data_IF_349072475280
#
_entry.id   IF_349072475280
#
_cell.length_a   1.000
_cell.length_b   1.000
_cell.length_c   1.000
_cell.angle_alpha   90.00
_cell.angle_beta   90.00
_cell.angle_gamma   90.00
#
_symmetry.space_group_name_H-M   'P 1'
#
loop_
_entity.id
_entity.type
_entity.pdbx_description
1 polymer ?
#
# COMPACT_ATOMS: atom_id res chain seq x y z
N UNK A 1 11.52 24.01 13.67
CA UNK A 1 10.44 23.00 14.20
C UNK A 1 10.11 22.68 12.23
N UNK A 2 10.40 21.44 11.83
CA UNK A 2 9.97 20.92 10.45
C UNK A 2 8.97 20.95 10.61
N UNK A 3 8.06 21.30 9.80
CA UNK A 3 6.49 20.69 9.24
C UNK A 3 6.61 19.98 8.32
N UNK A 4 6.44 18.56 8.65
CA UNK A 4 6.49 17.86 7.79
C UNK A 4 5.00 18.47 6.76
N UNK A 5 5.10 18.76 6.06
CA UNK A 5 4.00 19.38 5.50
C UNK A 5 3.17 18.89 4.41
N UNK A 6 1.97 18.20 5.09
CA UNK A 6 0.77 17.52 4.52
C UNK A 6 1.09 16.42 3.05
N UNK A 7 1.96 16.81 2.44
CA UNK A 7 2.24 16.36 1.22
C UNK A 7 3.51 14.46 1.32
N UNK A 8 4.10 15.11 2.09
CA UNK A 8 4.86 13.63 2.64
C UNK A 8 3.99 12.64 3.60
N UNK A 9 2.72 13.25 3.78
CA UNK A 9 1.89 12.41 4.69
C UNK A 9 0.69 11.33 3.62
N UNK A 10 1.06 11.62 2.84
CA UNK A 10 -0.10 11.06 2.29
C UNK A 10 0.40 9.74 1.27
N UNK A 11 1.50 9.67 0.29
CA UNK A 11 1.82 8.45 -0.08
C UNK A 11 2.21 7.45 1.25
N UNK A 12 3.05 7.98 2.46
CA UNK A 12 3.05 6.89 3.52
C UNK A 12 1.66 6.26 3.90
N UNK A 13 0.49 6.94 3.92
CA UNK A 13 -0.50 6.29 4.36
C UNK A 13 -1.44 5.87 3.18
N UNK A 14 -1.44 5.79 2.14
CA UNK A 14 -1.56 4.94 1.36
C UNK A 14 -1.13 3.69 1.16
N UNK A 15 0.35 4.02 1.58
CA UNK A 15 1.11 2.54 1.68
C UNK A 15 0.64 1.22 2.37
N UNK A 16 0.33 2.62 3.80
CA UNK A 16 -0.16 1.39 4.84
C UNK A 16 -1.84 0.80 4.89
N UNK A 17 -2.43 1.18 3.92
CA UNK A 17 -3.97 0.97 3.76
C UNK A 17 -3.48 -0.10 2.81
N UNK A 18 -2.93 -0.29 1.93
CA UNK A 18 -2.22 -1.54 1.05
C UNK A 18 -1.91 -2.37 2.40
N UNK A 19 -0.59 -2.03 2.51
CA UNK A 19 -0.01 -3.11 3.67
C UNK A 19 -1.01 -3.66 4.42
N UNK A 20 -1.74 -2.90 4.85
CA UNK A 20 -3.05 -3.55 6.02
C UNK A 20 -3.98 -4.50 5.27
N UNK A 21 -4.38 -4.51 3.86
CA UNK A 21 -4.91 -4.59 2.71
C UNK A 21 -4.19 -6.25 2.58
N UNK A 22 -2.93 -6.33 2.44
CA UNK A 22 -2.45 -7.51 2.02
C UNK A 22 -2.22 -7.83 3.62
N UNK A 23 -1.29 -7.57 4.54
CA UNK A 23 -1.40 -8.18 5.91
C UNK A 23 -2.79 -9.21 6.38
N UNK A 24 -4.18 -8.58 5.43
CA UNK A 24 -5.25 -9.28 6.08
C UNK A 24 -5.55 -11.05 5.00
N UNK A 25 -4.51 -10.93 3.66
CA UNK A 25 -5.13 -12.15 3.43
C UNK A 25 -2.85 -12.44 2.82
N UNK A 26 -2.77 -13.29 3.95
CA UNK A 26 -1.09 -13.89 3.44
C UNK A 26 -1.21 -14.38 2.47
N UNK A 27 -2.16 -15.23 1.91
CA UNK A 27 -1.69 -15.94 0.77
C UNK A 27 -1.94 -14.74 -0.81
N UNK A 28 -1.63 -13.42 -0.43
CA UNK A 28 -2.14 -12.30 -0.86
C UNK A 28 -3.24 -12.01 -2.09
N UNK A 29 -3.66 -10.69 -2.15
CA UNK A 29 -4.57 -10.19 -3.43
C UNK A 29 -4.49 -10.05 -4.64
N UNK A 30 -5.18 -10.65 -5.55
CA UNK A 30 -5.22 -10.16 -7.14
C UNK A 30 -5.19 -8.77 -7.20
N UNK A 31 -4.69 -8.07 -7.68
CA UNK A 31 -4.22 -6.45 -8.10
C UNK A 31 -5.55 -5.76 -8.10
N UNK A 32 -6.82 -6.09 -8.88
CA UNK A 32 -8.24 -5.76 -8.78
C UNK A 32 -9.21 -5.72 -7.57
N UNK A 33 -8.90 -6.72 -6.74
CA UNK A 33 -9.27 -7.14 -5.21
C UNK A 33 -8.30 -5.77 -4.49
N UNK A 34 -7.37 -5.67 -4.57
CA UNK A 34 -6.03 -5.14 -3.74
C UNK A 34 -6.63 -3.37 -3.87
N UNK A 35 -6.90 -3.50 -5.56
CA UNK A 35 -7.30 -2.02 -5.24
C UNK A 35 -8.59 -1.29 -5.08
N UNK A 36 -9.64 -2.35 -4.98
CA UNK A 36 -10.83 -2.23 -4.30
C UNK A 36 -10.68 -2.22 -3.16
N UNK A 37 -9.91 -2.75 -2.32
CA UNK A 37 -9.96 -3.16 -0.73
C UNK A 37 -9.22 -1.58 -0.13
N UNK A 38 -8.47 -1.34 -1.07
CA UNK A 38 -7.28 -0.11 -0.35
C UNK A 38 -8.48 0.98 -0.64
N UNK A 39 -9.15 1.12 -1.74
CA UNK A 39 -9.86 1.94 -1.81
C UNK A 39 -11.69 2.07 -0.49
N UNK A 40 -11.65 1.04 -0.91
CA UNK A 40 -13.00 0.72 0.55
C UNK A 40 -12.64 1.49 1.82
N UNK A 41 -11.28 1.04 2.26
CA UNK A 41 -10.37 1.59 3.50
C UNK A 41 -10.24 2.87 3.48
N UNK A 42 -9.70 3.83 2.62
CA UNK A 42 -9.81 4.57 2.45
C UNK A 42 -11.09 5.86 3.25
N UNK A 43 -12.46 4.83 2.12
CA UNK A 43 -13.66 5.40 2.36
C UNK A 43 -14.22 5.20 3.69
N UNK A 44 -14.23 4.15 4.25
CA UNK A 44 -14.44 3.54 5.54
C UNK A 44 -13.77 4.80 6.83
N UNK A 45 -12.51 5.05 6.51
CA UNK A 45 -12.05 6.29 7.25
C UNK A 45 -11.85 7.61 6.80
N UNK A 46 -13.26 8.09 6.20
CA UNK A 46 -13.52 9.46 5.69
C UNK A 46 -12.76 10.14 4.89
N UNK A 47 -12.08 9.25 4.06
CA UNK A 47 -10.64 9.82 3.12
C UNK A 47 -11.44 9.61 1.89
N UNK A 48 -10.83 10.57 1.10
CA UNK A 48 -10.87 10.49 -0.68
C UNK A 48 -10.19 9.21 -1.30
N UNK A 49 -11.35 8.68 -1.80
CA UNK A 49 -10.97 7.47 -2.39
C UNK A 49 -9.93 7.33 -3.63
N UNK A 50 -8.46 7.05 -3.28
CA UNK A 50 -7.46 7.23 -4.52
C UNK A 50 -7.82 6.86 -5.59
N UNK A 51 -7.23 7.28 -6.56
CA UNK A 51 -6.89 6.79 -7.74
C UNK A 51 -6.67 5.42 -8.34
N UNK A 52 -6.74 4.44 -8.81
CA UNK A 52 -6.38 3.62 -9.36
C UNK A 52 -4.84 3.24 -9.79
N UNK A 53 -4.24 4.65 -10.45
CA UNK A 53 -2.81 4.66 -10.85
C UNK A 53 -2.48 4.72 -9.51
N UNK A 54 -2.70 5.40 -8.72
CA UNK A 54 -2.24 6.09 -7.01
C UNK A 54 -1.56 4.99 -6.40
N UNK A 55 -3.05 3.80 -6.43
CA UNK A 55 -2.65 2.83 -5.63
C UNK A 55 -1.44 1.93 -6.13
N UNK A 56 -1.13 1.86 -7.60
CA UNK A 56 -0.40 0.96 -9.03
C UNK A 56 0.84 1.57 -8.23
N UNK A 57 1.07 2.95 -8.56
CA UNK A 57 2.15 3.80 -7.91
C UNK A 57 3.00 3.25 -6.69
N UNK A 58 1.75 2.96 -5.32
CA UNK A 58 2.62 2.17 -4.27
C UNK A 58 2.94 1.30 -4.08
N UNK A 59 2.06 0.39 -4.74
CA UNK A 59 2.40 -1.05 -5.05
C UNK A 59 3.70 -0.98 -5.84
N UNK A 60 4.01 -0.37 -7.00
CA UNK A 60 4.75 -0.57 -7.61
C UNK A 60 6.52 -0.40 -6.67
N UNK A 61 6.23 1.17 -5.74
CA UNK A 61 6.80 1.08 -4.83
C UNK A 61 7.45 0.18 -3.17
N UNK A 62 6.42 -0.54 -3.25
CA UNK A 62 6.62 -1.81 -2.08
C UNK A 62 7.24 -2.91 -2.91
N UNK A 63 6.96 -3.36 -4.32
CA UNK A 63 7.76 -3.96 -5.09
C UNK A 63 9.28 -3.67 -5.46
N UNK A 64 9.40 -2.90 -5.55
CA UNK A 64 10.75 -2.42 -5.83
C UNK A 64 11.69 -2.38 -4.62
N UNK A 65 10.93 -1.54 -3.54
CA UNK A 65 11.67 -1.82 -2.34
C UNK A 65 11.91 -2.63 -1.25
N UNK A 66 11.08 -3.77 -2.15
CA UNK A 66 11.57 -5.48 -1.71
C UNK A 66 10.51 -5.74 -0.60
N UNK A 67 9.42 -4.92 -0.37
CA UNK A 67 8.34 -5.07 1.06
C UNK A 67 7.40 -6.45 0.94
N UNK A 68 6.87 -5.84 -0.97
CA UNK A 68 6.00 -7.04 -1.40
C UNK A 68 6.50 -7.32 -2.51
N UNK A 69 5.92 -8.92 -3.08
CA UNK A 69 5.96 -9.35 -4.25
C UNK A 69 4.88 -9.97 -5.21
N UNK A 70 4.92 -10.34 -6.39
CA UNK A 70 4.10 -10.70 -7.20
C UNK A 70 4.26 -12.24 -7.37
N UNK A 71 3.41 -13.10 -6.89
CA UNK A 71 3.30 -14.53 -6.99
C UNK A 71 2.01 -14.98 -7.38
N UNK A 72 1.79 -15.33 -8.89
CA UNK A 72 0.60 -16.42 -9.42
C UNK A 72 -0.19 -15.37 -9.50
N UNK A 73 0.07 -14.01 -9.72
CA UNK A 73 -0.69 -12.73 -10.33
C UNK A 73 -1.53 -12.61 -8.69
N UNK A 74 -0.87 -12.73 -7.66
CA UNK A 74 -1.34 -12.10 -6.04
C UNK A 74 -0.60 -11.12 -6.01
N UNK A 75 -0.56 -10.16 -5.62
CA UNK A 75 0.31 -9.27 -4.50
C UNK A 75 0.78 -9.98 -3.31
N UNK A 76 1.35 -9.93 -2.88
CA UNK A 76 1.62 -10.36 -1.38
C UNK A 76 3.22 -9.83 -0.51
N UNK A 77 2.85 -9.51 0.60
CA UNK A 77 4.00 -8.85 1.77
C UNK A 77 5.26 -9.82 1.55
N UNK A 78 6.10 -9.57 2.03
CA UNK A 78 7.53 -9.85 1.91
C UNK A 78 7.52 -10.35 3.82
N UNK A 79 7.47 -11.22 4.27
CA UNK A 79 7.63 -11.72 5.87
C UNK A 79 9.13 -11.16 5.96
N UNK A 80 10.23 -10.77 5.65
CA UNK A 80 11.23 -10.39 5.83
C UNK A 80 11.85 -8.59 5.15
N UNK A 81 10.76 -8.35 4.71
CA UNK A 81 10.61 -6.76 4.31
C UNK A 81 11.07 -6.41 5.17
N UNK A 82 12.39 -5.71 5.73
CA UNK A 82 12.83 -4.29 6.37
C UNK A 82 11.47 -3.28 6.85
N UNK A 83 11.01 -3.01 8.01
CA UNK A 83 10.27 -2.03 8.33
C UNK A 83 11.14 -0.67 7.74
N UNK A 84 10.14 0.13 6.60
CA UNK A 84 10.81 0.99 5.65
C UNK A 84 11.94 1.57 6.72
N UNK A 85 13.17 1.96 6.74
CA UNK A 85 14.09 2.75 7.44
C UNK A 85 13.99 4.00 6.56
N UNK A 86 12.99 4.41 6.68
CA UNK A 86 12.87 6.64 6.31
C UNK A 86 15.18 6.98 6.78
N UNK A 87 15.31 6.81 5.48
CA UNK A 87 16.68 7.32 5.17
C UNK A 87 16.49 9.53 5.48
#
# INVERSE_FOLDING_TARGET
MKSATVTELAPHRLTRSIEQALSAVPSGLPLFVLLQEAGRREAAAGRPVPAPREILAQVGTLIAGGRADERGGRIVLRADAPAARVA
#
